data_IF_522161743958
#
_entry.id   IF_522161743958
#
_cell.length_a   1.000
_cell.length_b   1.000
_cell.length_c   1.000
_cell.angle_alpha   90.00
_cell.angle_beta   90.00
_cell.angle_gamma   90.00
#
_symmetry.space_group_name_H-M   'P 1'
#
loop_
_entity.id
_entity.type
_entity.pdbx_description
1 polymer ?
#
# COMPACT_ATOMS: atom_id res chain seq x y z
N UNK A 1 -45.86 1.59 -23.02
CA UNK A 1 -45.22 3.32 -22.85
C UNK A 1 -45.33 3.31 -21.31
N UNK A 2 -44.40 3.52 -20.81
CA UNK A 2 -43.73 4.31 -19.74
C UNK A 2 -42.65 4.41 -18.93
N UNK A 3 -41.57 4.88 -19.41
CA UNK A 3 -40.34 4.96 -19.25
C UNK A 3 -40.15 5.44 -17.89
N UNK A 4 -40.08 5.17 -17.14
CA UNK A 4 -39.67 6.33 -15.53
C UNK A 4 -38.52 5.86 -15.65
N UNK A 5 -37.59 6.86 -16.01
CA UNK A 5 -36.39 7.64 -15.83
C UNK A 5 -35.97 7.85 -14.09
N UNK A 6 -35.44 7.04 -13.53
CA UNK A 6 -35.15 7.12 -12.37
C UNK A 6 -33.70 7.68 -11.82
N UNK A 7 -33.93 9.50 -11.65
CA UNK A 7 -32.78 10.15 -11.58
C UNK A 7 -31.96 9.55 -10.32
N UNK A 8 -30.85 9.07 -10.49
CA UNK A 8 -29.92 8.31 -8.98
C UNK A 8 -28.94 10.01 -8.94
N UNK A 9 -28.71 10.58 -8.16
CA UNK A 9 -28.29 11.67 -8.02
C UNK A 9 -26.74 11.17 -7.66
N UNK A 10 -25.59 11.71 -8.90
CA UNK A 10 -24.66 11.54 -8.73
C UNK A 10 -23.93 12.22 -7.47
N UNK A 11 -23.61 11.57 -6.09
CA UNK A 11 -22.70 11.42 -5.31
C UNK A 11 -21.34 11.72 -5.92
N UNK A 12 -21.30 13.28 -5.87
CA UNK A 12 -19.77 13.98 -6.15
C UNK A 12 -18.77 12.67 -6.13
N UNK A 13 -17.92 12.68 -7.04
CA UNK A 13 -16.70 11.88 -6.34
C UNK A 13 -15.64 12.41 -6.28
N UNK A 14 -15.19 12.38 -5.11
CA UNK A 14 -13.75 12.36 -3.77
C UNK A 14 -12.85 11.90 -4.80
N UNK A 15 -13.06 10.92 -5.98
CA UNK A 15 -11.83 10.59 -6.42
C UNK A 15 -11.19 11.73 -7.36
N UNK A 16 -10.79 12.63 -7.74
CA UNK A 16 -10.00 13.82 -7.83
C UNK A 16 -8.77 13.72 -7.11
N UNK A 17 -9.01 14.11 -6.09
CA UNK A 17 -7.65 14.14 -5.63
C UNK A 17 -6.64 13.57 -5.05
N UNK A 18 -7.14 12.15 -5.03
CA UNK A 18 -6.40 10.86 -4.77
C UNK A 18 -5.36 10.90 -5.88
N UNK A 19 -6.11 10.57 -7.14
CA UNK A 19 -5.23 10.69 -8.28
C UNK A 19 -4.44 11.50 -8.71
N UNK A 20 -4.69 13.00 -8.10
CA UNK A 20 -3.41 13.96 -8.64
C UNK A 20 -2.48 13.56 -7.65
N UNK A 21 -2.46 13.09 -6.60
CA UNK A 21 -1.58 12.53 -5.49
C UNK A 21 -1.13 11.54 -6.03
N UNK A 22 -1.66 10.30 -6.51
CA UNK A 22 -0.92 9.24 -7.12
C UNK A 22 -0.11 9.83 -8.39
N UNK A 23 -0.44 10.47 -8.80
CA UNK A 23 0.44 10.64 -9.93
C UNK A 23 1.21 11.23 -9.69
N UNK A 24 1.32 12.20 -8.88
CA UNK A 24 2.67 13.16 -8.48
C UNK A 24 4.02 11.78 -7.38
N UNK A 25 3.27 11.39 -6.56
CA UNK A 25 3.99 10.43 -5.99
C UNK A 25 4.64 8.95 -6.56
N UNK A 26 3.56 8.94 -8.06
CA UNK A 26 4.32 7.62 -8.78
C UNK A 26 5.41 8.38 -10.04
N UNK A 27 5.44 10.45 -9.57
CA UNK A 27 6.31 10.64 -10.93
C UNK A 27 7.80 10.57 -9.72
N UNK A 28 7.58 11.01 -8.46
CA UNK A 28 8.57 11.09 -7.42
C UNK A 28 9.09 9.68 -7.40
N UNK A 29 8.15 9.04 -7.48
CA UNK A 29 8.67 7.16 -7.25
C UNK A 29 10.04 6.91 -8.07
N UNK A 30 9.47 6.88 -9.28
CA UNK A 30 9.92 7.23 -10.67
C UNK A 30 11.66 7.87 -10.91
N UNK A 31 11.60 9.30 -10.98
CA UNK A 31 12.73 9.88 -10.18
C UNK A 31 13.23 9.42 -9.21
N UNK A 32 13.18 8.68 -8.30
CA UNK A 32 14.11 8.09 -7.30
C UNK A 32 14.83 6.58 -7.47
N UNK A 33 13.43 5.90 -8.55
CA UNK A 33 13.56 4.22 -8.90
C UNK A 33 15.06 4.07 -9.84
N UNK A 34 15.14 5.06 -10.74
CA UNK A 34 15.91 5.12 -11.93
C UNK A 34 15.44 3.76 -12.40
N UNK A 35 15.79 3.61 -14.36
CA UNK A 35 15.53 2.29 -15.22
C UNK A 35 15.39 0.96 -14.24
N UNK A 36 14.28 0.14 -14.44
CA UNK A 36 14.43 -1.05 -13.94
C UNK A 36 14.76 -2.20 -14.98
N UNK A 37 15.66 -2.92 -14.28
CA UNK A 37 16.71 -3.98 -14.82
C UNK A 37 15.79 -5.05 -15.15
N UNK A 38 16.11 -6.09 -15.89
CA UNK A 38 15.41 -7.20 -16.42
C UNK A 38 15.14 -7.90 -14.51
N UNK A 39 15.87 -8.01 -13.65
CA UNK A 39 15.73 -8.66 -12.57
C UNK A 39 15.84 -7.31 -11.87
N UNK A 40 14.32 -7.31 -10.97
CA UNK A 40 14.07 -5.96 -9.99
C UNK A 40 14.30 -6.64 -8.61
N UNK A 41 15.34 -6.47 -7.75
CA UNK A 41 14.67 -6.33 -6.50
C UNK A 41 14.56 -5.25 -5.85
N UNK A 42 13.54 -6.00 -4.71
CA UNK A 42 12.92 -4.69 -4.21
C UNK A 42 13.86 -4.49 -2.64
N UNK A 43 14.39 -3.10 -2.93
CA UNK A 43 15.21 -2.65 -2.21
C UNK A 43 14.72 -2.04 -0.46
N UNK A 44 15.21 -1.78 0.40
CA UNK A 44 14.32 -1.09 0.94
C UNK A 44 13.67 0.57 0.49
N UNK A 45 14.97 1.09 -0.53
CA UNK A 45 14.50 2.46 -1.05
C UNK A 45 13.43 2.27 -1.84
N UNK A 46 12.91 1.22 -2.09
CA UNK A 46 11.79 1.02 -3.35
C UNK A 46 10.56 0.62 -2.67
N UNK A 47 10.66 0.18 -1.22
CA UNK A 47 9.37 -0.47 -0.36
C UNK A 47 8.85 1.10 0.60
N UNK A 48 7.81 1.33 0.22
CA UNK A 48 7.30 2.31 0.83
C UNK A 48 5.84 2.01 1.32
N UNK A 49 5.73 2.71 2.90
CA UNK A 49 4.40 2.35 3.49
C UNK A 49 3.74 3.87 2.71
N UNK A 50 2.61 3.43 2.73
CA UNK A 50 1.77 4.47 2.22
C UNK A 50 0.72 4.79 3.28
N UNK A 51 0.88 6.22 4.03
CA UNK A 51 -0.07 6.57 4.98
C UNK A 51 -2.02 6.03 4.41
N UNK A 52 -2.48 5.04 4.88
CA UNK A 52 -4.07 4.31 4.78
C UNK A 52 -4.89 4.92 5.16
N UNK A 53 -6.17 5.65 4.85
CA UNK A 53 -7.01 6.60 5.72
C UNK A 53 -7.56 5.83 7.09
N UNK A 54 -7.05 4.07 7.37
CA UNK A 54 -7.34 3.51 8.40
C UNK A 54 -6.37 3.69 8.91
N UNK A 55 -4.74 3.88 8.46
CA UNK A 55 -3.59 4.22 9.61
C UNK A 55 -3.77 5.50 10.19
N UNK A 56 -4.16 6.28 9.29
CA UNK A 56 -4.78 8.09 9.83
C UNK A 56 -5.35 8.15 11.03
N UNK A 57 -6.52 7.44 10.42
CA UNK A 57 -7.49 7.35 11.94
C UNK A 57 -6.87 6.65 13.21
N UNK A 58 -6.21 5.63 13.01
CA UNK A 58 -5.53 5.22 13.94
C UNK A 58 -4.77 6.20 14.30
N UNK A 59 -3.96 6.63 14.56
CA UNK A 59 -2.76 7.60 14.23
C UNK A 59 -3.51 8.61 15.13
N UNK A 60 -4.54 9.56 14.60
CA UNK A 60 -5.48 10.04 15.28
C UNK A 60 -6.07 9.74 16.24
N UNK A 61 -6.85 8.66 16.54
CA UNK A 61 -7.06 8.32 17.41
C UNK A 61 -5.99 7.90 18.86
N UNK A 62 -5.21 6.96 18.67
CA UNK A 62 -3.90 7.04 19.64
C UNK A 62 -3.18 8.25 20.13
N UNK A 63 -3.42 9.29 18.90
CA UNK A 63 -2.94 10.76 19.59
C UNK A 63 -3.53 11.38 20.45
N UNK A 64 -5.18 11.76 20.40
CA UNK A 64 -6.51 11.56 21.21
C UNK A 64 -5.86 11.03 22.71
N UNK A 65 -5.84 10.05 22.33
CA UNK A 65 -5.68 9.14 23.48
C UNK A 65 -5.10 9.55 24.59
N UNK A 66 -3.49 9.97 24.02
CA UNK A 66 -2.20 10.70 24.44
C UNK A 66 -2.80 11.78 25.16
N UNK A 67 -3.53 12.45 24.63
CA UNK A 67 -3.86 13.95 24.75
C UNK A 67 -4.50 13.73 26.75
N UNK A 68 -5.96 12.63 26.07
CA UNK A 68 -6.49 12.52 27.24
C UNK A 68 -5.56 11.92 28.62
N UNK A 69 -4.64 10.98 28.25
CA UNK A 69 -3.92 10.18 29.36
C UNK A 69 -3.08 11.25 30.05
N UNK A 70 -2.47 12.36 29.05
CA UNK A 70 -1.86 13.66 29.74
C UNK A 70 -3.12 14.46 30.33
N UNK A 71 -4.06 14.72 29.53
CA UNK A 71 -4.74 15.56 30.67
C UNK A 71 -5.61 15.07 32.47
N UNK A 72 -5.92 13.80 32.62
CA UNK A 72 -6.56 13.11 33.68
C UNK A 72 -5.06 12.38 33.86
N UNK A 73 -4.09 12.57 33.90
CA UNK A 73 -3.04 11.94 34.29
C UNK A 73 -3.24 10.13 34.85
N UNK A 74 -3.68 9.79 33.91
CA UNK A 74 -3.97 8.20 33.70
C UNK A 74 -3.06 7.35 33.50
N UNK A 75 -2.40 7.02 34.18
CA UNK A 75 -1.16 5.82 34.10
C UNK A 75 -1.47 4.62 33.48
N UNK A 76 -2.76 4.44 33.14
CA UNK A 76 -3.38 3.14 32.65
C UNK A 76 -3.86 3.77 31.00
N UNK A 77 -4.41 4.93 30.76
CA UNK A 77 -4.59 4.85 29.67
C UNK A 77 -3.06 5.57 28.74
N UNK A 78 -2.36 5.67 29.46
CA UNK A 78 -0.67 5.54 28.95
C UNK A 78 0.22 4.34 28.49
N UNK A 79 -0.03 3.66 29.05
CA UNK A 79 0.51 2.15 29.12
C UNK A 79 -0.34 1.81 28.34
N UNK A 80 -1.85 1.95 27.43
CA UNK A 80 -2.31 1.60 26.23
C UNK A 80 -2.00 2.31 25.05
N UNK A 81 -1.90 3.68 24.99
CA UNK A 81 -1.75 3.88 23.89
C UNK A 81 -0.04 3.83 23.78
N UNK A 82 0.92 3.89 24.74
CA UNK A 82 1.80 3.32 24.24
C UNK A 82 2.08 2.13 23.56
N UNK A 83 1.11 1.02 24.08
CA UNK A 83 1.08 -0.47 23.43
C UNK A 83 0.75 0.14 22.19
N UNK A 84 -0.38 0.43 21.82
CA UNK A 84 -0.94 0.52 20.75
C UNK A 84 0.12 1.92 19.46
N UNK A 85 0.58 3.01 20.02
CA UNK A 85 1.80 3.02 19.16
C UNK A 85 2.52 2.04 18.95
N UNK A 86 3.22 1.29 19.74
CA UNK A 86 3.98 0.58 20.00
C UNK A 86 4.08 -0.83 18.46
N UNK A 87 2.80 -1.60 19.07
CA UNK A 87 2.17 -2.24 18.24
C UNK A 87 1.73 -1.39 16.68
N UNK A 88 1.56 -0.48 16.56
CA UNK A 88 1.31 0.48 15.01
C UNK A 88 3.05 0.00 14.29
N UNK A 89 3.77 0.79 15.23
CA UNK A 89 5.27 0.74 14.13
C UNK A 89 5.50 -0.24 14.32
N UNK A 90 5.78 -1.65 15.28
CA UNK A 90 6.29 -2.86 14.84
C UNK A 90 5.48 -3.73 13.75
N UNK A 91 4.18 -2.97 13.71
CA UNK A 91 3.73 -3.83 12.36
C UNK A 91 3.82 -3.23 11.04
N UNK A 92 4.14 -1.99 10.98
CA UNK A 92 4.97 -1.33 9.76
C UNK A 92 6.25 -1.48 9.13
N UNK A 93 6.95 -1.80 10.41
CA UNK A 93 8.51 -2.73 10.42
C UNK A 93 8.56 -3.74 9.82
N UNK A 94 7.73 -4.94 10.48
CA UNK A 94 7.12 -5.76 9.49
C UNK A 94 6.28 -6.37 8.21
N UNK A 95 5.72 -5.33 7.70
CA UNK A 95 5.44 -5.27 6.85
C UNK A 95 6.40 -5.18 5.78
N UNK A 96 6.97 -3.53 6.09
CA UNK A 96 8.19 -3.48 5.25
C UNK A 96 9.23 -4.82 4.93
N UNK A 97 9.46 -5.49 6.02
CA UNK A 97 10.29 -6.66 6.43
C UNK A 97 9.93 -7.53 5.25
N UNK A 98 8.89 -7.45 4.91
CA UNK A 98 8.06 -8.74 4.55
C UNK A 98 8.21 -8.92 2.97
N UNK A 99 8.26 -7.89 2.69
CA UNK A 99 8.19 -7.23 1.19
C UNK A 99 9.76 -7.12 1.07
N UNK A 100 10.09 -6.38 1.41
CA UNK A 100 11.88 -5.79 1.10
C UNK A 100 12.72 -7.52 0.87
N UNK A 101 13.60 -7.76 -0.23
CA UNK A 101 14.28 -8.93 -0.53
C UNK A 101 13.98 -9.65 -1.49
N UNK A 102 12.55 -9.36 -2.26
CA UNK A 102 11.58 -10.08 -3.14
C UNK A 102 12.03 -9.24 -4.37
N UNK A 103 12.44 -10.59 -5.61
CA UNK A 103 13.36 -10.12 -6.57
C UNK A 103 12.02 -10.51 -7.66
N UNK A 104 11.68 -10.15 -8.48
CA UNK A 104 10.51 -9.60 -9.35
C UNK A 104 11.56 -9.67 -10.75
N UNK A 105 10.85 -10.64 -11.71
CA UNK A 105 11.54 -11.07 -12.75
C UNK A 105 10.89 -11.29 -13.74
N UNK A 106 11.20 -10.35 -15.39
CA UNK A 106 9.91 -10.26 -16.28
C UNK A 106 10.08 -11.78 -17.01
N UNK A 107 8.71 -12.92 -17.00
CA UNK A 107 9.50 -13.84 -17.46
C UNK A 107 9.18 -14.69 -19.05
N UNK A 108 8.38 -13.14 -19.63
CA UNK A 108 8.51 -13.02 -20.96
C UNK A 108 6.69 -12.97 -21.26
N UNK A 109 6.53 -12.83 -22.27
CA UNK A 109 4.96 -12.42 -22.95
C UNK A 109 4.88 -13.58 -24.28
N UNK A 110 4.01 -14.06 -24.64
CA UNK A 110 3.94 -14.54 -25.38
C UNK A 110 3.14 -13.63 -26.90
N UNK A 111 4.07 -14.08 -28.26
CA UNK A 111 3.64 -13.05 -29.16
C UNK A 111 2.40 -12.77 -29.12
N UNK A 112 1.63 -11.76 -29.55
CA UNK A 112 0.37 -11.49 -29.93
C UNK A 112 -0.04 -10.12 -31.27
N UNK A 113 -0.90 -10.78 -31.92
CA UNK A 113 -1.40 -9.64 -33.13
C UNK A 113 -1.74 -8.16 -32.45
N UNK A 114 -1.45 -7.26 -33.09
CA UNK A 114 -2.50 -5.59 -32.43
C UNK A 114 -3.39 -5.87 -32.05
N UNK A 115 -4.13 -5.35 -31.25
CA UNK A 115 -5.42 -5.36 -30.75
C UNK A 115 -5.93 -7.18 -29.65
N UNK A 116 -4.92 -7.21 -29.41
CA UNK A 116 -5.35 -8.98 -28.84
C UNK A 116 -4.63 -8.74 -27.43
N UNK A 117 -5.01 -9.20 -26.54
CA UNK A 117 -4.78 -9.35 -25.33
C UNK A 117 -3.63 -10.05 -24.95
N UNK A 118 -2.82 -10.02 -24.53
CA UNK A 118 -1.47 -10.45 -23.63
C UNK A 118 -1.29 -10.77 -22.55
N UNK A 119 -0.91 -12.03 -22.06
CA UNK A 119 -0.39 -11.81 -20.80
C UNK A 119 0.84 -11.96 -20.45
N UNK A 120 1.70 -11.30 -19.58
CA UNK A 120 2.65 -10.86 -19.31
C UNK A 120 2.83 -11.80 -18.03
N UNK A 121 4.25 -12.65 -18.36
CA UNK A 121 4.54 -13.30 -17.06
C UNK A 121 5.48 -12.50 -16.42
N UNK A 122 5.10 -12.58 -14.68
CA UNK A 122 6.43 -12.14 -14.15
C UNK A 122 6.20 -13.24 -13.21
N UNK A 123 7.86 -13.73 -12.75
CA UNK A 123 8.08 -14.52 -11.85
C UNK A 123 8.91 -13.81 -10.49
N UNK A 124 8.19 -14.46 -9.65
CA UNK A 124 8.39 -13.66 -8.03
C UNK A 124 9.31 -14.86 -7.45
N UNK A 125 10.38 -14.60 -7.40
CA UNK A 125 11.39 -15.28 -6.08
C UNK A 125 11.74 -14.46 -5.01
N UNK A 126 11.74 -15.24 -3.93
CA UNK A 126 12.29 -15.31 -2.25
C UNK A 126 13.24 -15.48 -2.29
N UNK A 127 14.55 -15.22 -2.49
CA UNK A 127 15.79 -15.33 -1.73
C UNK A 127 16.54 -16.14 -0.67
N UNK A 128 15.06 -15.17 0.21
CA UNK A 128 15.70 -15.37 1.80
C UNK A 128 14.92 -16.73 2.40
N UNK A 129 15.82 -17.08 3.50
CA UNK A 129 15.57 -18.35 3.90
C UNK A 129 14.09 -18.12 4.59
N UNK A 130 13.83 -17.29 5.07
CA UNK A 130 12.30 -17.18 5.67
C UNK A 130 11.30 -17.03 5.08
N UNK A 131 10.09 -17.46 5.13
CA UNK A 131 9.01 -17.38 4.31
C UNK A 131 8.01 -15.76 4.41
N UNK A 132 7.56 -15.60 3.59
CA UNK A 132 6.80 -13.94 3.15
C UNK A 132 5.44 -14.37 3.15
N UNK A 133 4.78 -13.70 4.42
CA UNK A 133 3.75 -13.67 4.87
C UNK A 133 2.30 -12.84 4.05
N UNK A 134 0.97 -13.19 3.53
CA UNK A 134 0.17 -12.54 2.65
C UNK A 134 0.70 -12.01 1.78
N UNK A 135 1.28 -12.84 0.80
CA UNK A 135 1.94 -12.17 -0.92
C UNK A 135 0.77 -13.48 -1.67
N UNK A 136 0.10 -12.76 -1.90
CA UNK A 136 -0.79 -13.80 -3.05
C UNK A 136 -0.40 -13.06 -4.70
N UNK A 137 -0.35 -13.93 -5.40
CA UNK A 137 -0.43 -13.78 -6.97
C UNK A 137 -1.92 -13.72 -7.55
N UNK A 138 -2.33 -12.59 -7.66
CA UNK A 138 -3.57 -12.42 -8.64
C UNK A 138 -3.07 -12.45 -10.15
N UNK A 139 -4.12 -13.39 -10.90
CA UNK A 139 -4.02 -13.95 -12.15
C UNK A 139 -5.44 -13.13 -12.80
N UNK A 140 -5.08 -12.15 -13.78
CA UNK A 140 -6.31 -11.38 -14.26
C UNK A 140 -6.36 -12.15 -15.34
#
# INVERSE_FOLDING_TARGET
MSSTLWPFPRLLPIRSLSAALQRRVGRWARTRQGPDAHVTELRPGRVYILPTGVGIVFAIMTFAMLLGSMNYNNNLSFVLTFILGGLGLVSMHQCQRNIVGLKLRFAGVEPVFAGQPTTFRIAVTNPSKSARHGIRLYNQ
#
